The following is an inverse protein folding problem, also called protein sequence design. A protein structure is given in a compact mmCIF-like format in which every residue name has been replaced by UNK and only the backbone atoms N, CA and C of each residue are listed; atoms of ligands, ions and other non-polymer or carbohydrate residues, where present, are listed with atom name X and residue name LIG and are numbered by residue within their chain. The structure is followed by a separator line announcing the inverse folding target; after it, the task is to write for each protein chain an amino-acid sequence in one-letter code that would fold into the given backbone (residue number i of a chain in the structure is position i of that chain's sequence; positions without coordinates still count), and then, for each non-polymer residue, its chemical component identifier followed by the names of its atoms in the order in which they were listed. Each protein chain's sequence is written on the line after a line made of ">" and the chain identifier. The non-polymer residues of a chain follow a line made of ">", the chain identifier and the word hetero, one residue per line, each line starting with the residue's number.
data_IF_984587380299
#
_entry.id   IF_984587380299
#
_cell.length_a   1.000
_cell.length_b   1.000
_cell.length_c   1.000
_cell.angle_alpha   90.00
_cell.angle_beta   90.00
_cell.angle_gamma   90.00
#
_symmetry.space_group_name_H-M   'P 1'
#
loop_
_entity.id
_entity.type
_entity.pdbx_description
1 polymer ?
#
# COMPACT_ATOMS: atom_id res chain seq x y z
N UNK A 1 0.89 21.72 -9.29
CA UNK A 1 0.60 20.65 -8.20
C UNK A 1 0.75 19.32 -8.56
N UNK A 2 0.68 18.72 -10.29
CA UNK A 2 1.29 17.67 -9.82
C UNK A 2 2.67 17.02 -9.54
N UNK A 3 3.51 18.03 -9.45
CA UNK A 3 4.86 17.04 -9.02
C UNK A 3 4.50 17.05 -7.41
N UNK A 4 4.02 17.26 -6.62
CA UNK A 4 4.29 17.14 -5.31
C UNK A 4 3.74 15.48 -4.99
N UNK A 5 2.87 15.56 -6.07
CA UNK A 5 1.80 13.92 -6.28
C UNK A 5 2.80 12.79 -6.93
N UNK A 6 4.03 13.44 -7.67
CA UNK A 6 4.79 12.31 -8.71
C UNK A 6 5.68 11.96 -7.94
N UNK A 7 6.92 13.18 -7.18
CA UNK A 7 7.98 13.16 -6.74
C UNK A 7 7.63 12.65 -5.22
N UNK A 8 6.97 13.09 -4.03
CA UNK A 8 6.82 13.06 -2.73
C UNK A 8 5.83 11.37 -2.57
N UNK A 9 5.17 11.68 -3.41
CA UNK A 9 3.62 10.26 -3.02
C UNK A 9 4.06 9.34 -3.71
N UNK A 10 4.77 9.19 -4.81
CA UNK A 10 4.47 8.06 -6.06
C UNK A 10 6.39 7.97 -5.40
N UNK A 11 7.08 8.76 -6.08
CA UNK A 11 8.29 8.56 -5.51
C UNK A 11 9.23 7.72 -3.77
N UNK A 12 8.14 8.41 -2.78
CA UNK A 12 9.01 8.22 -1.77
C UNK A 12 7.93 6.46 -0.91
N UNK A 13 6.79 6.61 -1.28
CA UNK A 13 5.55 5.92 -1.00
C UNK A 13 5.52 4.25 -1.57
N UNK A 14 5.78 4.56 -3.36
CA UNK A 14 6.15 2.98 -4.16
C UNK A 14 7.82 2.56 -3.07
N UNK A 15 8.35 3.34 -3.13
CA UNK A 15 9.61 2.57 -2.36
C UNK A 15 9.90 2.06 -1.08
N UNK A 16 8.76 2.94 -0.30
CA UNK A 16 8.56 2.06 1.05
C UNK A 16 7.84 1.11 1.10
N UNK A 17 7.13 1.32 0.30
CA UNK A 17 6.09 0.15 -0.05
C UNK A 17 6.17 -1.01 -0.48
N UNK A 18 7.28 -0.79 -1.52
CA UNK A 18 8.40 -1.93 -2.28
C UNK A 18 9.10 -2.95 -0.91
N UNK A 19 9.48 -1.91 -0.36
CA UNK A 19 10.51 -2.14 1.00
C UNK A 19 9.61 -2.98 1.84
N UNK A 20 8.21 -3.27 1.92
CA UNK A 20 7.85 -3.67 3.01
C UNK A 20 7.44 -5.35 2.11
N UNK A 21 7.00 -5.20 1.07
CA UNK A 21 7.41 -6.57 0.66
C UNK A 21 8.55 -7.24 -0.30
N UNK A 22 9.25 -6.71 -0.20
CA UNK A 22 10.53 -6.88 -0.42
C UNK A 22 11.03 -7.98 0.26
N UNK A 23 11.59 -9.26 -0.65
CA UNK A 23 12.65 -10.85 0.27
C UNK A 23 13.14 -10.49 0.51
N UNK A 24 13.98 -9.31 0.74
CA UNK A 24 15.50 -9.28 1.41
C UNK A 24 15.20 -8.58 2.73
N UNK A 25 14.43 -8.07 2.87
CA UNK A 25 13.92 -8.20 4.39
C UNK A 25 12.77 -8.66 5.13
N UNK A 26 12.98 -9.96 5.23
CA UNK A 26 12.06 -11.09 5.90
C UNK A 26 12.01 -11.23 7.02
N UNK A 27 13.11 -11.02 7.48
CA UNK A 27 13.72 -11.00 9.02
C UNK A 27 13.58 -9.64 9.36
N UNK A 28 12.98 -8.50 9.16
CA UNK A 28 12.63 -7.10 9.97
C UNK A 28 10.99 -7.24 10.02
N UNK A 29 10.98 -6.29 11.48
CA UNK A 29 9.70 -6.08 11.64
C UNK A 29 8.79 -5.68 10.72
N UNK A 30 8.78 -4.72 10.07
CA UNK A 30 7.88 -4.37 9.16
C UNK A 30 7.73 -5.12 7.64
N UNK A 31 8.16 -6.28 7.56
CA UNK A 31 7.85 -7.20 6.42
C UNK A 31 6.28 -8.11 6.30
N UNK A 32 6.10 -7.46 5.45
CA UNK A 32 4.26 -7.49 5.30
C UNK A 32 4.21 -8.71 4.24
N UNK A 33 5.43 -9.22 3.13
CA UNK A 33 4.84 -10.29 2.35
C UNK A 33 4.19 -11.51 2.71
N UNK A 34 4.29 -12.10 3.91
CA UNK A 34 3.93 -13.32 4.44
C UNK A 34 1.92 -12.92 4.47
N UNK A 35 1.87 -12.08 4.55
CA UNK A 35 0.61 -11.84 5.49
C UNK A 35 -0.15 -10.61 4.12
N UNK A 36 0.70 -10.88 2.96
CA UNK A 36 0.03 -9.90 1.54
C UNK A 36 -1.40 -10.82 1.20
N UNK A 37 -1.71 -12.25 1.42
CA UNK A 37 -2.94 -12.76 1.35
C UNK A 37 -4.23 -12.08 1.95
N UNK A 38 -3.63 -11.65 3.92
CA UNK A 38 -5.04 -11.42 4.60
C UNK A 38 -5.09 -9.80 4.25
N UNK A 39 -3.93 -9.05 3.81
CA UNK A 39 -3.92 -7.79 3.08
C UNK A 39 -4.85 -7.55 2.47
N UNK A 40 -4.49 -8.21 1.16
CA UNK A 40 -5.31 -8.10 -0.34
C UNK A 40 -7.04 -8.72 0.11
N UNK A 41 -7.35 -9.38 1.32
CA UNK A 41 -8.81 -9.23 1.69
C UNK A 41 -9.26 -8.83 1.89
N UNK A 42 -8.42 -7.86 3.01
CA UNK A 42 -9.04 -6.99 3.91
C UNK A 42 -9.19 -5.70 3.01
N UNK A 43 -8.31 -5.54 1.74
CA UNK A 43 -8.46 -4.28 0.79
C UNK A 43 -9.74 -4.69 -0.05
N UNK A 44 -10.07 -6.20 -0.03
CA UNK A 44 -11.05 -6.53 -0.51
C UNK A 44 -12.55 -5.79 -0.27
N UNK A 45 -12.78 -6.15 1.02
CA UNK A 45 -13.43 -5.48 2.29
C UNK A 45 -13.34 -4.07 2.67
N UNK A 46 -12.58 -3.02 2.30
CA UNK A 46 -12.68 -1.97 2.21
C UNK A 46 -13.78 -1.37 1.33
N UNK A 47 -14.45 -0.47 1.19
CA UNK A 47 -15.66 0.02 0.22
C UNK A 47 -15.06 1.53 0.09
N UNK A 48 -14.15 1.46 -1.04
CA UNK A 48 -14.09 2.62 -1.51
C UNK A 48 -15.32 3.58 -2.36
N UNK A 49 -15.13 4.85 -1.85
CA UNK A 49 -16.29 5.58 -2.17
C UNK A 49 -16.48 5.79 -3.49
N UNK A 50 -17.71 5.84 -4.33
CA UNK A 50 -18.12 5.88 -5.97
C UNK A 50 -17.11 6.98 -7.12
N UNK A 51 -16.17 7.75 -6.18
CA UNK A 51 -15.17 8.83 -6.81
C UNK A 51 -14.07 7.52 -7.47
N UNK A 52 -13.70 6.68 -6.33
CA UNK A 52 -12.83 5.85 -7.10
C UNK A 52 -13.35 4.83 -8.06
N UNK A 53 -13.18 5.34 -9.12
CA UNK A 53 -13.53 4.12 -10.59
C UNK A 53 -13.57 2.94 -10.91
N UNK A 54 -12.50 2.45 -10.08
CA UNK A 54 -11.58 1.10 -9.84
C UNK A 54 -11.30 0.51 -8.68
N UNK A 55 -11.40 -0.57 -8.41
CA UNK A 55 -11.00 -1.72 -7.39
C UNK A 55 -9.42 -1.58 -7.41
N UNK A 56 -9.09 -1.47 -6.16
CA UNK A 56 -7.36 -1.47 -6.21
C UNK A 56 -7.65 -2.95 -6.70
N UNK A 57 -6.11 -3.16 -7.31
CA UNK A 57 -5.63 -4.79 -8.01
C UNK A 57 -4.74 -5.54 -6.98
N UNK A 58 -4.72 -6.79 -7.08
CA UNK A 58 -3.78 -7.47 -6.00
C UNK A 58 -2.62 -6.74 -5.41
N UNK A 59 -2.15 -6.66 -4.38
CA UNK A 59 -0.85 -6.27 -3.76
C UNK A 59 0.59 -7.32 -4.36
N UNK A 60 0.36 -8.66 -5.06
CA UNK A 60 1.04 -9.22 -5.93
C UNK A 60 1.30 -8.30 -7.39
N UNK A 61 0.16 -7.12 -7.84
CA UNK A 61 0.28 -6.40 -8.85
C UNK A 61 1.04 -5.27 -8.90
N UNK A 62 1.53 -5.05 -6.97
CA UNK A 62 2.02 -3.80 -7.16
C UNK A 62 3.25 -3.05 -8.15
N UNK A 63 3.58 -3.85 -8.78
CA UNK A 63 4.38 -3.50 -9.89
C UNK A 63 3.66 -2.41 -10.73
N UNK A 64 2.35 -2.58 -11.19
CA UNK A 64 1.44 -2.78 -12.62
C UNK A 64 0.57 -0.90 -11.92
N UNK A 65 0.95 -0.97 -10.80
CA UNK A 65 -0.29 0.37 -9.97
C UNK A 65 0.31 2.04 -10.39
N UNK A 66 -0.65 2.74 -11.32
CA UNK A 66 -0.85 3.48 -11.58
C UNK A 66 -0.20 4.42 -10.15
N UNK A 67 0.11 5.81 -10.45
CA UNK A 67 0.00 6.85 -9.74
C UNK A 67 -0.62 6.98 -8.37
N UNK A 68 -2.60 7.61 -9.53
CA UNK A 68 -3.57 6.90 -8.33
C UNK A 68 -4.00 6.05 -7.63
N UNK A 69 -3.70 4.54 -8.25
CA UNK A 69 -3.83 3.16 -6.85
C UNK A 69 -3.11 3.87 -6.34
N UNK A 70 -1.85 4.21 -6.30
CA UNK A 70 -0.46 4.28 -5.05
C UNK A 70 -1.20 5.90 -4.15
N UNK A 71 -2.01 6.43 -4.86
CA UNK A 71 -2.30 7.45 -3.38
C UNK A 71 -3.70 7.37 -3.31
N UNK A 72 -4.52 6.22 -3.49
CA UNK A 72 -5.62 5.67 -2.94
C UNK A 72 -4.90 4.92 -1.50
N UNK A 73 -4.11 4.08 -2.11
CA UNK A 73 -4.12 2.89 -0.85
C UNK A 73 -2.99 3.98 0.02
N UNK A 74 -1.96 4.78 -0.08
CA UNK A 74 -1.26 5.65 0.62
C UNK A 74 -2.23 6.63 1.64
N UNK A 75 -3.44 7.08 1.21
CA UNK A 75 -4.11 8.22 1.49
C UNK A 75 -5.32 7.86 2.64
N UNK A 76 -5.78 6.48 1.76
CA UNK A 76 -7.57 6.35 2.00
C UNK A 76 -7.08 4.96 2.49
N UNK A 77 -6.24 4.06 2.60
CA UNK A 77 -6.37 2.48 2.81
C UNK A 77 -4.99 2.70 3.90
N UNK A 78 -4.25 2.90 4.04
CA UNK A 78 -2.95 2.72 4.69
C UNK A 78 -2.88 2.42 5.95
N UNK A 79 -3.75 3.46 6.76
CA UNK A 79 -4.05 3.17 8.08
C UNK A 79 -4.71 2.09 8.60
N UNK A 80 -6.20 2.14 8.00
CA UNK A 80 -6.66 0.62 8.28
C UNK A 80 -6.11 -0.89 7.34
N UNK A 81 -5.55 -0.48 6.48
CA UNK A 81 -5.01 -1.86 5.86
C UNK A 81 -3.34 -2.38 7.17
N UNK A 82 -2.81 -0.92 7.62
CA UNK A 82 -1.58 -1.50 8.08
C UNK A 82 -2.19 -1.57 9.95
N UNK A 83 -2.99 -1.45 10.38
CA UNK A 83 -3.69 -1.11 11.45
C UNK A 83 -3.35 -2.82 12.51
N UNK A 84 -2.50 -2.67 13.63
CA UNK A 84 -2.39 -4.51 13.26
C UNK A 84 -1.20 -5.43 12.63
N UNK A 85 -0.58 -4.75 11.99
CA UNK A 85 0.18 -5.49 11.02
C UNK A 85 1.37 -4.70 11.10
N UNK A 86 1.93 -3.50 11.76
CA UNK A 86 2.79 -2.84 11.60
C UNK A 86 2.69 -2.52 13.69
N UNK A 87 4.08 -2.37 14.06
CA UNK A 87 4.29 -1.67 15.37
C UNK A 87 3.94 -0.08 15.04
N UNK A 88 3.50 0.46 16.66
CA UNK A 88 2.88 1.68 16.40
C UNK A 88 4.25 3.08 15.70
N UNK A 89 5.37 2.43 15.78
CA UNK A 89 6.55 3.12 15.29
C UNK A 89 7.30 3.01 14.00
N UNK A 90 6.27 2.23 13.22
CA UNK A 90 6.01 2.43 11.91
C UNK A 90 4.85 2.50 10.84
N UNK A 91 3.91 3.20 12.24
CA UNK A 91 2.42 3.38 11.18
C UNK A 91 3.05 4.73 10.73
#
# INVERSE_FOLDING_TARGET
>A
MLDYMHLCIIGTYKKIFNNFFDSKNWNKPYYLKKVINFIDNRMSNFSLPNSFSRKLRSLNERAHYKANEFRTLAFYLSFGLFDGLLDDQYL
#
